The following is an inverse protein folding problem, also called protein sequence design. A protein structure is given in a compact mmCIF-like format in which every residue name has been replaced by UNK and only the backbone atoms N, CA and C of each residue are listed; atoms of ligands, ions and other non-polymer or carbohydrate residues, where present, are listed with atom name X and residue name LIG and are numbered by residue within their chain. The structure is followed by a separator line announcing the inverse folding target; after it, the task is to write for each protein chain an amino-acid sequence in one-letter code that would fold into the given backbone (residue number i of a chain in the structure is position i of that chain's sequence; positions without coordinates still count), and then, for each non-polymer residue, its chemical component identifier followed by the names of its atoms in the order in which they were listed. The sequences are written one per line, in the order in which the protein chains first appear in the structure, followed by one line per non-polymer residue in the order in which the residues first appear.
data_IF_706621254297
#
_entry.id   IF_706621254297
#
_cell.length_a   1.000
_cell.length_b   1.000
_cell.length_c   1.000
_cell.angle_alpha   90.00
_cell.angle_beta   90.00
_cell.angle_gamma   90.00
#
_symmetry.space_group_name_H-M   'P 1'
#
loop_
_entity.id
_entity.type
_entity.pdbx_description
1 polymer ?
#
# COMPACT_ATOMS: atom_id res chain seq x y z
N UNK A 1 21.05 -13.30 -34.84
CA UNK A 1 21.02 -13.36 -33.44
C UNK A 1 20.35 -12.18 -32.66
N UNK A 2 18.45 -12.05 -32.21
CA UNK A 2 18.45 -10.58 -31.90
C UNK A 2 18.73 -10.42 -30.40
N UNK A 3 19.56 -9.92 -29.95
CA UNK A 3 20.05 -8.91 -28.78
C UNK A 3 18.42 -8.84 -27.94
N UNK A 4 17.79 -9.68 -27.38
CA UNK A 4 16.55 -9.28 -26.37
C UNK A 4 17.71 -8.39 -25.66
N UNK A 5 17.29 -7.02 -25.93
CA UNK A 5 17.53 -5.78 -24.89
C UNK A 5 16.27 -5.88 -23.73
N UNK A 6 16.61 -7.43 -23.09
CA UNK A 6 15.76 -7.16 -21.60
C UNK A 6 16.15 -5.98 -20.94
N UNK A 7 14.88 -4.90 -20.62
CA UNK A 7 15.34 -3.83 -20.18
C UNK A 7 16.13 -4.48 -18.50
N UNK A 8 17.16 -4.42 -18.34
CA UNK A 8 17.41 -4.21 -16.89
C UNK A 8 17.54 -2.78 -17.01
N UNK A 9 15.73 -1.96 -16.41
CA UNK A 9 16.10 -1.01 -14.97
C UNK A 9 16.99 -1.61 -13.76
N UNK A 10 18.27 -1.61 -13.91
CA UNK A 10 18.74 -1.63 -12.68
C UNK A 10 18.21 -0.64 -12.23
N UNK A 11 17.34 -0.90 -11.03
CA UNK A 11 16.69 -0.09 -10.02
C UNK A 11 17.75 -0.01 -8.98
N UNK A 12 18.30 1.25 -9.52
CA UNK A 12 19.65 2.13 -8.77
C UNK A 12 19.10 2.24 -7.52
N UNK A 13 19.82 1.42 -6.57
CA UNK A 13 19.53 1.57 -5.20
C UNK A 13 20.69 2.83 -4.84
N UNK A 14 20.51 3.78 -5.31
CA UNK A 14 20.79 5.50 -4.86
C UNK A 14 20.36 5.65 -3.56
N UNK A 15 20.75 6.17 -2.51
CA UNK A 15 20.57 6.12 -1.23
C UNK A 15 18.98 6.44 -1.05
N UNK A 16 18.40 5.58 -0.56
CA UNK A 16 16.85 5.45 -0.70
C UNK A 16 16.06 6.74 -0.38
N UNK A 17 16.60 7.66 0.69
CA UNK A 17 16.51 8.78 0.94
C UNK A 17 16.58 10.26 0.13
N UNK A 18 16.71 9.92 -1.27
CA UNK A 18 16.10 10.75 -2.08
C UNK A 18 15.04 10.45 -2.84
N UNK A 19 15.06 9.49 -2.12
CA UNK A 19 12.96 9.06 -2.72
C UNK A 19 12.27 10.41 -2.65
N UNK A 20 10.81 10.73 -3.43
CA UNK A 20 10.04 11.48 -3.13
C UNK A 20 8.98 10.98 -1.51
N UNK A 21 9.56 9.86 -1.56
CA UNK A 21 8.14 9.03 -0.30
C UNK A 21 9.28 9.70 0.95
N UNK A 22 10.25 9.57 0.98
CA UNK A 22 10.69 10.32 2.25
C UNK A 22 10.88 11.60 2.13
N UNK A 23 10.98 12.79 1.64
CA UNK A 23 10.90 14.16 1.47
C UNK A 23 9.35 14.60 1.95
N UNK A 24 8.26 14.04 1.47
CA UNK A 24 7.18 14.15 1.70
C UNK A 24 6.14 13.64 3.05
N UNK A 25 6.60 14.54 3.72
CA UNK A 25 5.51 13.93 5.50
C UNK A 25 4.05 13.59 5.21
N UNK A 26 3.40 14.24 4.15
CA UNK A 26 1.83 13.74 3.50
C UNK A 26 1.89 12.63 3.20
N UNK A 27 2.61 12.20 2.14
CA UNK A 27 2.88 10.67 1.86
C UNK A 27 3.38 9.71 2.46
N UNK A 28 4.27 9.71 3.49
CA UNK A 28 4.53 9.44 4.43
C UNK A 28 3.44 8.60 5.54
N UNK A 29 2.26 9.79 5.64
CA UNK A 29 1.06 9.91 6.52
C UNK A 29 0.26 8.88 6.09
N UNK A 30 -0.38 9.28 4.73
CA UNK A 30 -0.92 8.97 3.50
C UNK A 30 -0.93 7.20 4.04
N UNK A 31 0.24 6.78 3.10
CA UNK A 31 0.95 5.67 3.24
C UNK A 31 1.02 4.82 5.02
N UNK A 32 1.23 5.32 5.86
CA UNK A 32 0.45 4.74 6.68
C UNK A 32 -0.63 4.81 7.19
N UNK A 33 -1.66 5.42 7.14
CA UNK A 33 -3.25 5.45 6.69
C UNK A 33 -3.90 4.17 6.01
N UNK A 34 -3.42 4.01 5.11
CA UNK A 34 -3.83 2.68 3.91
C UNK A 34 -3.23 1.69 4.72
N UNK A 35 -2.18 1.66 5.44
CA UNK A 35 -1.16 0.17 5.45
C UNK A 35 -2.60 0.18 6.79
N UNK A 36 -2.54 0.59 8.05
CA UNK A 36 -3.82 0.45 8.78
C UNK A 36 -5.19 0.21 8.34
N UNK A 37 -5.88 0.79 7.58
CA UNK A 37 -7.28 0.73 6.93
C UNK A 37 -6.73 -0.78 6.17
N UNK A 38 -5.54 -1.07 5.19
CA UNK A 38 -5.62 -2.67 4.49
C UNK A 38 -6.26 -4.06 5.99
N UNK A 39 -5.59 -3.39 7.27
CA UNK A 39 -5.65 -4.10 7.82
C UNK A 39 -6.70 -4.53 9.03
N UNK A 40 -7.18 -2.89 9.49
CA UNK A 40 -8.42 -2.97 10.13
C UNK A 40 -9.44 -3.43 9.35
N UNK A 41 -10.05 -3.46 8.06
CA UNK A 41 -11.37 -3.18 7.34
C UNK A 41 -11.64 -4.89 7.03
N UNK A 42 -10.89 -5.65 6.96
CA UNK A 42 -11.29 -6.82 7.17
C UNK A 42 -11.77 -7.53 8.54
N UNK A 43 -11.17 -6.97 9.73
CA UNK A 43 -11.23 -7.30 11.29
C UNK A 43 -12.84 -6.91 11.15
N UNK A 44 -13.21 -5.33 10.61
CA UNK A 44 -14.66 -4.55 10.51
C UNK A 44 -15.45 -5.56 9.99
N UNK A 45 -15.60 -5.87 8.77
CA UNK A 45 -15.87 -7.28 7.99
C UNK A 45 -16.51 -8.30 8.36
N UNK A 46 -15.26 -8.77 9.28
CA UNK A 46 -15.79 -10.61 10.00
C UNK A 46 -15.95 -10.32 10.97
N UNK A 47 -16.57 -9.30 11.65
CA UNK A 47 -17.33 -8.48 13.26
C UNK A 47 -18.53 -8.02 12.75
N UNK A 48 -18.71 -7.64 11.29
CA UNK A 48 -19.79 -7.17 11.28
C UNK A 48 -20.74 -8.39 10.37
N UNK A 49 -20.24 -9.71 9.77
CA UNK A 49 -20.84 -10.52 9.64
C UNK A 49 -21.10 -11.52 10.73
N UNK A 50 -20.15 -11.29 12.18
CA UNK A 50 -20.46 -12.15 13.38
C UNK A 50 -21.89 -11.49 13.66
N UNK A 51 -21.69 -10.49 13.60
CA UNK A 51 -22.84 -9.51 14.51
C UNK A 51 -24.15 -9.66 13.46
N UNK A 52 -24.12 -10.40 12.26
CA UNK A 52 -25.65 -10.37 11.51
C UNK A 52 -25.71 -9.41 10.46
N UNK A 53 -24.88 -8.14 10.71
CA UNK A 53 -24.88 -7.09 9.86
C UNK A 53 -24.47 -6.95 8.31
N UNK A 54 -24.65 -6.13 7.34
CA UNK A 54 -23.84 -6.27 5.98
C UNK A 54 -22.62 -6.37 5.93
N UNK A 55 -21.54 -6.74 5.08
CA UNK A 55 -20.47 -6.90 4.93
C UNK A 55 -19.85 -5.47 4.82
N UNK A 56 -20.20 -4.63 3.91
CA UNK A 56 -20.07 -3.48 3.29
C UNK A 56 -20.34 -2.21 4.16
N UNK A 57 -21.51 -2.36 5.03
CA UNK A 57 -22.39 -1.02 5.68
C UNK A 57 -21.36 -0.11 6.92
N UNK A 58 -20.76 0.71 6.34
CA UNK A 58 -19.99 1.59 7.65
C UNK A 58 -20.40 2.19 8.46
N UNK A 59 -21.86 2.33 8.58
CA UNK A 59 -23.71 3.06 9.02
C UNK A 59 -24.34 2.22 9.12
#
# INVERSE_FOLDING_TARGET
MVEEKIGGEEIDQGPMEEHPFYRNKKLKVFILLLTIAVFVIPVLIIANIIAGRPAFFFF
#
